data_IF_201870982075
#
_entry.id   IF_201870982075
#
_cell.length_a   1.000
_cell.length_b   1.000
_cell.length_c   1.000
_cell.angle_alpha   90.00
_cell.angle_beta   90.00
_cell.angle_gamma   90.00
#
_symmetry.space_group_name_H-M   'P 1'
#
loop_
_entity.id
_entity.type
_entity.pdbx_description
1 polymer ?
#
# COMPACT_ATOMS: atom_id res chain seq x y z
N UNK A 1 2.30 33.01 18.15
CA UNK A 1 1.94 31.98 16.85
C UNK A 1 2.94 31.86 16.33
N UNK A 2 3.75 30.57 15.85
CA UNK A 2 4.67 30.54 15.33
C UNK A 2 4.01 30.50 13.87
N UNK A 3 4.38 31.26 13.04
CA UNK A 3 3.67 31.48 11.31
C UNK A 3 4.49 30.37 10.61
N UNK A 4 5.44 29.67 11.29
CA UNK A 4 6.73 28.98 10.26
C UNK A 4 5.99 26.97 10.41
N UNK A 5 5.05 26.75 10.58
CA UNK A 5 4.57 24.98 10.70
C UNK A 5 4.19 25.35 8.79
N UNK A 6 5.48 25.31 8.14
CA UNK A 6 5.31 24.19 6.64
C UNK A 6 4.57 22.86 7.12
N UNK A 7 3.72 23.05 6.47
CA UNK A 7 2.48 21.61 6.04
C UNK A 7 3.67 20.29 6.06
N UNK A 8 4.33 19.60 7.08
CA UNK A 8 5.51 18.52 6.97
C UNK A 8 4.66 17.60 6.20
N UNK A 9 4.76 17.10 4.95
CA UNK A 9 4.50 16.16 4.18
C UNK A 9 4.67 15.39 5.09
N UNK A 10 3.53 13.64 5.08
CA UNK A 10 3.46 12.69 5.83
C UNK A 10 5.39 11.67 6.05
N UNK A 11 5.72 12.12 4.51
CA UNK A 11 7.04 11.43 4.46
C UNK A 11 8.14 12.20 5.60
N UNK A 12 8.20 13.62 5.93
CA UNK A 12 9.05 13.88 6.49
C UNK A 12 8.35 14.03 7.80
N UNK A 13 7.64 13.98 8.35
CA UNK A 13 6.96 13.57 9.11
C UNK A 13 7.55 11.82 10.18
N UNK A 14 7.43 11.12 8.63
CA UNK A 14 7.92 9.60 9.28
C UNK A 14 9.65 9.84 9.44
N UNK A 15 10.43 10.26 8.88
CA UNK A 15 11.53 10.43 8.90
C UNK A 15 12.21 11.11 10.08
N UNK A 16 11.58 12.24 10.64
CA UNK A 16 11.79 12.65 11.67
C UNK A 16 10.87 11.97 12.85
N UNK A 17 10.33 11.22 13.20
CA UNK A 17 9.37 10.73 13.90
C UNK A 17 10.73 9.05 14.37
N UNK A 18 11.03 8.51 13.04
CA UNK A 18 12.15 7.22 12.75
C UNK A 18 13.21 7.92 13.54
N UNK A 19 13.60 8.71 12.91
CA UNK A 19 15.12 9.32 14.03
C UNK A 19 14.57 9.78 15.48
N UNK A 20 13.61 10.29 15.99
CA UNK A 20 13.43 10.48 16.76
C UNK A 20 13.08 9.29 18.04
N UNK A 21 13.03 7.95 17.88
CA UNK A 21 12.49 6.74 18.04
C UNK A 21 13.45 5.42 17.61
N UNK A 22 14.43 5.91 17.02
CA UNK A 22 15.79 5.02 16.60
C UNK A 22 15.03 3.41 16.26
N UNK A 23 13.80 4.07 15.61
CA UNK A 23 13.53 2.80 15.13
C UNK A 23 14.45 1.96 13.64
N UNK A 24 15.09 1.10 13.46
CA UNK A 24 15.23 0.20 12.52
C UNK A 24 15.01 0.15 11.30
N UNK A 25 13.81 -0.07 11.23
CA UNK A 25 13.02 -0.13 10.08
C UNK A 25 12.68 1.40 9.24
N UNK A 26 13.32 2.65 10.20
CA UNK A 26 12.98 3.62 9.52
C UNK A 26 11.94 4.02 9.00
N UNK A 27 11.73 5.57 8.28
CA UNK A 27 10.51 5.94 7.61
C UNK A 27 9.37 4.98 7.38
N UNK A 28 9.97 4.25 6.61
CA UNK A 28 8.88 3.21 6.04
C UNK A 28 7.90 2.57 7.09
N UNK A 29 8.87 2.06 8.86
CA UNK A 29 8.16 0.85 9.51
C UNK A 29 7.09 2.58 10.55
N UNK A 30 7.28 3.61 10.38
CA UNK A 30 6.38 4.90 10.96
C UNK A 30 5.49 4.42 10.19
N UNK A 31 5.57 5.12 8.68
CA UNK A 31 4.38 4.78 7.48
C UNK A 31 3.48 3.66 7.94
N UNK A 32 4.21 2.65 7.86
CA UNK A 32 3.22 1.45 8.36
C UNK A 32 3.02 1.54 9.72
N UNK A 33 3.24 1.88 10.53
CA UNK A 33 2.33 2.18 12.09
C UNK A 33 1.22 2.98 11.60
N UNK A 34 1.23 3.84 10.54
CA UNK A 34 0.29 5.07 10.74
C UNK A 34 -1.16 4.31 9.10
N UNK A 35 -0.34 3.48 8.29
CA UNK A 35 -1.09 3.00 7.83
C UNK A 35 -2.40 1.68 8.12
N UNK A 36 -1.21 1.41 9.27
CA UNK A 36 -2.51 0.35 10.24
C UNK A 36 -3.24 0.46 10.96
N UNK A 37 -3.38 1.96 11.57
CA UNK A 37 -4.00 2.90 12.44
C UNK A 37 -5.16 3.13 11.36
N UNK A 38 -4.72 4.10 9.73
CA UNK A 38 -5.65 4.65 9.38
C UNK A 38 -6.73 2.94 8.81
N UNK A 39 -6.27 1.63 8.47
CA UNK A 39 -7.02 0.72 8.52
C UNK A 39 -7.88 -0.05 9.38
N UNK A 40 -7.61 0.36 10.63
CA UNK A 40 -7.99 -0.51 11.34
C UNK A 40 -8.30 0.21 13.13
N UNK A 41 -8.51 1.59 12.79
CA UNK A 41 -8.74 2.90 13.96
C UNK A 41 -10.17 2.43 13.80
N UNK A 42 -10.96 2.63 15.58
CA UNK A 42 -9.75 2.99 16.91
C UNK A 42 -8.75 1.50 17.07
N UNK A 43 -7.85 1.65 17.22
CA UNK A 43 -7.22 0.09 17.26
C UNK A 43 -6.22 1.00 18.34
N UNK A 44 -5.69 -0.71 19.22
CA UNK A 44 -5.27 -0.67 20.62
C UNK A 44 -3.63 -0.34 19.74
N UNK A 45 -2.61 0.28 21.05
CA UNK A 45 -1.11 -0.12 20.66
C UNK A 45 -1.17 -1.64 20.72
N UNK A 46 -1.28 -2.70 21.46
CA UNK A 46 -1.07 -3.64 21.56
C UNK A 46 -1.42 -4.85 20.37
N UNK A 47 -2.14 -4.33 19.93
CA UNK A 47 -2.62 -5.02 18.44
C UNK A 47 -2.31 -3.93 17.15
N UNK A 48 -1.69 -3.14 17.07
CA UNK A 48 -0.21 -2.49 16.44
C UNK A 48 0.98 -3.18 16.52
N UNK A 49 1.30 -2.93 17.42
CA UNK A 49 2.70 -3.72 18.10
C UNK A 49 3.01 -5.45 17.71
N UNK A 50 1.79 -5.81 17.95
CA UNK A 50 1.09 -7.27 17.18
C UNK A 50 1.59 -7.30 15.65
N UNK A 51 0.83 -6.65 15.19
CA UNK A 51 0.50 -6.48 13.41
C UNK A 51 2.81 -6.51 13.04
N UNK A 52 2.95 -5.60 13.75
CA UNK A 52 4.22 -4.77 13.35
C UNK A 52 5.53 -5.93 13.86
N UNK A 53 5.45 -6.65 15.02
CA UNK A 53 6.38 -7.42 15.39
C UNK A 53 7.19 -6.78 16.28
N UNK A 54 6.77 -5.41 16.59
CA UNK A 54 7.40 -4.54 17.68
C UNK A 54 7.13 -4.52 18.87
N UNK A 55 8.03 -3.65 19.91
CA UNK A 55 7.38 -3.94 21.05
C UNK A 55 6.85 -2.25 21.42
N UNK A 56 5.55 -3.17 22.33
CA UNK A 56 4.61 -2.24 23.09
C UNK A 56 5.05 -0.52 23.28
N UNK A 57 6.23 -0.37 23.92
CA UNK A 57 6.37 0.57 24.13
C UNK A 57 7.36 1.31 22.85
N UNK A 58 7.83 0.81 22.03
CA UNK A 58 7.83 1.97 20.82
C UNK A 58 6.99 2.42 19.64
N UNK A 59 6.12 1.26 19.79
CA UNK A 59 4.80 1.43 18.82
C UNK A 59 4.37 2.82 20.09
N UNK A 60 4.16 3.17 21.18
CA UNK A 60 3.87 3.70 21.76
C UNK A 60 4.37 5.30 22.28
N UNK A 61 5.80 5.04 21.81
CA UNK A 61 6.67 6.30 21.77
C UNK A 61 6.48 6.59 20.56
N UNK A 62 6.29 5.99 19.15
CA UNK A 62 6.08 6.53 17.75
C UNK A 62 4.54 7.62 18.06
N UNK A 63 3.67 7.10 18.45
CA UNK A 63 2.46 7.60 18.37
C UNK A 63 2.55 8.62 19.13
N UNK A 64 3.36 8.32 20.22
CA UNK A 64 3.06 10.03 21.25
C UNK A 64 3.99 11.30 20.20
N UNK A 65 4.70 10.59 19.52
CA UNK A 65 5.44 11.75 18.59
C UNK A 65 4.15 12.36 17.62
N UNK A 66 3.41 11.27 16.90
CA UNK A 66 2.43 12.10 16.12
C UNK A 66 1.44 12.56 17.03
N UNK A 67 0.97 12.55 18.17
CA UNK A 67 -0.03 13.33 19.08
C UNK A 67 0.75 14.76 18.97
N UNK A 68 1.83 14.64 19.40
CA UNK A 68 2.61 15.86 19.25
C UNK A 68 2.23 16.83 18.15
N UNK A 69 2.10 16.40 17.34
CA UNK A 69 1.83 16.75 15.60
C UNK A 69 0.89 16.82 15.15
N UNK A 70 -0.41 16.73 16.05
CA UNK A 70 -1.64 16.88 15.56
C UNK A 70 -2.57 15.45 14.80
N UNK A 71 -1.38 14.50 14.45
CA UNK A 71 -2.16 13.73 13.67
C UNK A 71 -2.73 12.27 14.13
N UNK A 72 -2.45 12.09 15.04
CA UNK A 72 -3.46 10.81 16.25
C UNK A 72 -3.93 11.85 17.13
N UNK A 73 -5.14 11.12 18.08
CA UNK A 73 -6.04 11.42 18.69
C UNK A 73 -6.11 10.34 19.74
N UNK A 74 -6.03 10.91 20.57
CA UNK A 74 -6.75 9.75 22.18
C UNK A 74 -8.02 9.42 21.98
N UNK A 75 -8.43 8.65 21.51
CA UNK A 75 -9.98 8.22 21.39
C UNK A 75 -10.20 6.44 21.63
N UNK A 76 -10.08 5.67 22.57
CA UNK A 76 -10.55 4.64 22.70
C UNK A 76 -9.18 3.24 22.17
N UNK A 77 -8.25 4.38 21.50
CA UNK A 77 -7.26 3.43 20.89
C UNK A 77 -6.26 4.80 20.17
N UNK A 78 -5.69 4.29 19.23
CA UNK A 78 -4.79 5.08 18.16
C UNK A 78 -5.85 5.48 17.57
N UNK A 79 -6.21 6.87 16.46
CA UNK A 79 -7.01 6.96 15.77
C UNK A 79 -6.65 8.21 15.20
N UNK A 80 -6.01 8.36 13.97
CA UNK A 80 -5.93 9.67 13.04
C UNK A 80 -6.92 11.33 13.48
N UNK A 81 -6.57 12.45 13.13
CA UNK A 81 -7.01 13.52 13.19
C UNK A 81 -7.73 13.48 12.21
N UNK A 82 -8.74 13.75 12.00
CA UNK A 82 -9.62 14.58 10.74
C UNK A 82 -8.51 14.58 9.46
N UNK A 83 -7.84 15.54 9.47
CA UNK A 83 -6.85 16.04 8.41
C UNK A 83 -6.07 15.33 8.22
N UNK A 84 -5.24 14.36 9.23
CA UNK A 84 -4.52 13.37 8.82
C UNK A 84 -5.13 11.86 7.97
N UNK A 85 -6.73 11.64 8.54
CA UNK A 85 -7.26 10.78 8.15
C UNK A 85 -7.60 11.11 6.50
N UNK A 86 -7.89 12.30 5.95
CA UNK A 86 -8.10 12.82 4.77
C UNK A 86 -6.83 12.95 3.58
N UNK A 87 -5.55 12.94 4.67
CA UNK A 87 -4.43 13.13 3.64
C UNK A 87 -3.83 11.36 3.73
N UNK A 88 -4.35 10.72 4.92
CA UNK A 88 -4.26 9.45 4.40
C UNK A 88 -4.73 8.72 3.20
N UNK A 89 -6.57 9.24 3.11
CA UNK A 89 -7.19 8.77 2.11
C UNK A 89 -6.84 9.46 0.49
N UNK A 90 -5.50 10.27 0.32
CA UNK A 90 -5.36 10.80 -0.64
C UNK A 90 -4.22 9.70 -1.01
N UNK A 91 -3.57 9.46 -0.25
CA UNK A 91 -2.43 8.13 0.03
C UNK A 91 -2.93 6.67 -0.39
N UNK A 92 -3.46 5.89 0.42
CA UNK A 92 -3.83 4.89 0.61
C UNK A 92 -5.16 4.05 -0.27
N UNK A 93 -6.03 5.44 -0.50
CA UNK A 93 -7.66 5.01 -1.18
C UNK A 93 -8.33 4.82 -0.03
N UNK A 94 -9.58 4.01 -0.05
CA UNK A 94 -10.65 3.40 1.08
C UNK A 94 -9.57 2.83 2.17
N UNK A 95 -9.98 3.04 3.23
CA UNK A 95 -9.76 2.34 4.51
C UNK A 95 -10.29 1.11 4.24
N UNK A 96 -9.94 0.01 4.58
CA UNK A 96 -10.69 -1.48 5.21
C UNK A 96 -11.92 -1.60 5.97
N UNK A 97 -11.88 -0.64 7.08
CA UNK A 97 -12.72 -0.61 7.81
C UNK A 97 -14.31 -0.12 7.25
N UNK A 98 -14.14 0.62 6.37
CA UNK A 98 -14.99 0.84 5.08
C UNK A 98 -15.76 0.11 4.08
N UNK A 99 -14.72 -0.95 4.26
CA UNK A 99 -15.39 -2.39 3.39
C UNK A 99 -16.63 -3.12 4.06
N UNK A 100 -16.09 -2.95 5.68
CA UNK A 100 -17.14 -3.55 6.65
C UNK A 100 -18.73 -3.82 6.67
N UNK A 101 -18.76 -2.58 5.85
CA UNK A 101 -19.81 -1.82 6.27
C UNK A 101 -20.82 -1.87 4.93
N UNK A 102 -20.21 -2.36 3.66
CA UNK A 102 -20.58 -2.60 2.69
C UNK A 102 -20.43 -4.07 2.64
N UNK A 103 -21.67 -5.05 2.57
CA UNK A 103 -21.56 -6.27 2.48
C UNK A 103 -21.68 -6.94 1.29
N UNK A 104 -20.06 -6.63 1.26
CA UNK A 104 -19.08 -7.18 0.01
C UNK A 104 -19.33 -8.48 0.23
N UNK A 105 -19.79 -9.55 -0.14
CA UNK A 105 -19.65 -11.25 -0.25
C UNK A 105 -17.83 -10.68 -0.94
N UNK A 106 -17.25 -11.49 -0.14
CA UNK A 106 -15.98 -11.83 -0.46
C UNK A 106 -16.15 -12.38 -2.28
N UNK A 107 -15.71 -11.13 -2.91
CA UNK A 107 -15.67 -11.77 -4.52
C UNK A 107 -14.64 -12.38 -4.96
N UNK A 108 -14.26 -13.80 -4.09
CA UNK A 108 -13.59 -14.53 -5.44
C UNK A 108 -14.48 -15.18 -6.35
N UNK A 109 -13.73 -13.84 -6.80
CA UNK A 109 -13.97 -13.59 -8.64
C UNK A 109 -13.21 -12.70 -9.65
N UNK A 110 -13.04 -13.33 -10.65
CA UNK A 110 -11.70 -12.16 -11.67
C UNK A 110 -12.51 -11.42 -12.10
N UNK A 111 -12.08 -10.20 -11.59
CA UNK A 111 -12.17 -9.12 -12.35
C UNK A 111 -11.93 -9.28 -14.02
N UNK A 112 -12.82 -9.51 -14.69
CA UNK A 112 -12.73 -9.91 -16.58
C UNK A 112 -11.26 -9.49 -16.54
N UNK A 113 -10.87 -8.54 -16.40
CA UNK A 113 -9.45 -7.55 -16.98
C UNK A 113 -8.37 -8.95 -16.53
N UNK A 114 -8.68 -9.66 -15.23
CA UNK A 114 -7.38 -10.63 -14.85
C UNK A 114 -7.51 -11.56 -15.42
N UNK A 115 -8.33 -12.30 -16.28
CA UNK A 115 -8.72 -13.39 -17.48
C UNK A 115 -8.37 -12.66 -18.62
N UNK A 116 -8.21 -11.63 -18.79
CA UNK A 116 -7.96 -11.02 -19.71
C UNK A 116 -6.25 -10.97 -20.32
N UNK A 117 -5.37 -10.57 -19.32
CA UNK A 117 -4.55 -10.60 -19.25
C UNK A 117 -3.95 -11.71 -19.26
N UNK A 118 -4.36 -12.71 -18.40
CA UNK A 118 -3.62 -13.94 -18.83
C UNK A 118 -3.97 -14.79 -19.58
N UNK A 119 -4.29 -14.25 -20.51
CA UNK A 119 -4.92 -14.66 -22.32
C UNK A 119 -4.09 -14.36 -23.23
N UNK A 120 -3.78 -12.96 -23.00
CA UNK A 120 -2.78 -11.93 -23.84
C UNK A 120 -1.30 -12.09 -23.65
N UNK A 121 -1.41 -12.80 -22.28
CA UNK A 121 0.02 -12.68 -21.94
C UNK A 121 1.27 -13.91 -23.19
N UNK A 122 1.98 -13.60 -23.75
CA UNK A 122 3.01 -14.06 -24.42
C UNK A 122 3.23 -15.56 -24.31
N UNK A 123 3.67 -16.23 -25.47
CA UNK A 123 4.44 -17.58 -24.83
C UNK A 123 5.53 -17.65 -24.00
N UNK A 124 5.89 -18.65 -23.14
CA UNK A 124 6.98 -18.13 -22.42
C UNK A 124 8.37 -18.61 -23.16
N UNK A 125 9.40 -17.51 -23.28
CA UNK A 125 10.49 -17.42 -24.23
C UNK A 125 11.35 -18.32 -22.99
N UNK A 126 11.93 -19.36 -23.24
CA UNK A 126 12.68 -20.00 -22.54
C UNK A 126 14.23 -19.36 -22.25
N UNK A 127 13.87 -19.09 -23.35
CA UNK A 127 16.26 -18.52 -23.57
C UNK A 127 15.91 -17.45 -22.75
N UNK A 128 14.58 -16.87 -22.19
CA UNK A 128 14.23 -15.57 -21.52
C UNK A 128 14.14 -15.77 -19.72
N UNK A 129 14.24 -17.23 -19.86
CA UNK A 129 14.10 -18.07 -18.25
C UNK A 129 12.73 -17.28 -17.60
N UNK A 130 12.04 -17.69 -18.78
CA UNK A 130 10.24 -17.41 -18.44
C UNK A 130 9.65 -18.49 -18.06
N UNK A 131 8.57 -17.91 -17.00
CA UNK A 131 7.64 -19.04 -16.26
C UNK A 131 6.63 -18.72 -16.15
N UNK A 132 5.80 -19.29 -16.35
CA UNK A 132 4.32 -18.52 -16.00
C UNK A 132 4.00 -18.90 -14.78
N UNK A 133 3.60 -17.87 -13.76
CA UNK A 133 2.45 -18.30 -12.95
C UNK A 133 1.27 -18.54 -13.48
N UNK A 134 0.93 -19.13 -12.12
CA UNK A 134 -0.99 -19.63 -12.28
C UNK A 134 -1.84 -18.10 -11.86
N UNK A 135 -2.95 -18.08 -12.22
CA UNK A 135 -3.89 -17.23 -12.14
C UNK A 135 -3.64 -16.71 -10.72
N UNK A 136 -4.23 -18.23 -9.67
CA UNK A 136 -4.31 -17.76 -8.08
C UNK A 136 -2.90 -17.46 -7.75
N UNK A 137 -1.91 -17.66 -8.21
CA UNK A 137 -0.64 -16.77 -7.73
C UNK A 137 -0.14 -15.65 -7.85
N UNK A 138 -0.53 -14.83 -9.15
CA UNK A 138 -0.93 -14.07 -10.05
C UNK A 138 -1.63 -13.00 -8.70
N UNK A 139 -3.06 -13.47 -8.67
CA UNK A 139 -4.00 -12.62 -7.25
C UNK A 139 -2.91 -12.42 -6.21
N UNK A 140 -2.69 -13.51 -5.69
CA UNK A 140 -2.48 -13.45 -4.48
C UNK A 140 -0.85 -12.78 -4.63
N UNK A 141 -0.43 -12.50 -5.03
CA UNK A 141 0.82 -11.49 -5.93
C UNK A 141 0.43 -10.04 -5.52
N UNK A 142 -0.33 -9.65 -6.62
CA UNK A 142 -1.03 -8.92 -6.19
C UNK A 142 -1.43 -8.45 -4.64
N UNK A 143 -2.75 -9.14 -4.00
CA UNK A 143 -2.76 -9.16 -2.86
C UNK A 143 -2.34 -8.40 -1.80
N UNK A 144 -1.12 -9.03 -1.96
CA UNK A 144 -0.11 -8.97 -0.84
C UNK A 144 0.79 -7.50 -1.02
N UNK A 145 1.18 -7.17 -2.61
CA UNK A 145 1.68 -6.10 -2.83
C UNK A 145 0.71 -4.75 -1.93
N UNK A 146 -0.85 -4.76 -2.16
CA UNK A 146 -1.75 -4.22 -1.78
C UNK A 146 -1.98 -4.00 -0.03
N UNK A 147 -1.84 -4.93 0.36
CA UNK A 147 -2.50 -5.41 1.52
C UNK A 147 -0.66 -5.13 2.96
N UNK A 148 0.08 -5.35 2.01
CA UNK A 148 1.23 -4.70 2.86
C UNK A 148 1.74 -3.39 2.24
N UNK A 149 0.91 -2.60 1.89
CA UNK A 149 1.01 -1.62 1.57
C UNK A 149 2.19 -1.15 0.61
N UNK A 150 2.49 -1.54 -0.38
CA UNK A 150 3.93 -2.01 -1.20
C UNK A 150 3.84 -1.11 -2.26
N UNK A 151 2.50 -1.01 -2.03
CA UNK A 151 2.17 0.48 -3.71
C UNK A 151 1.67 1.46 -3.70
N UNK A 152 0.49 2.02 -2.59
CA UNK A 152 -0.14 2.78 -2.80
C UNK A 152 0.89 3.89 -2.11
N UNK A 153 0.77 5.14 -2.69
CA UNK A 153 1.60 6.47 -2.00
C UNK A 153 3.31 5.78 -2.52
N UNK A 154 3.62 4.99 -3.67
CA UNK A 154 5.00 4.38 -3.63
C UNK A 154 5.32 4.38 -5.22
N UNK A 155 6.60 5.07 -5.40
CA UNK A 155 7.22 4.73 -6.54
C UNK A 155 8.02 2.87 -6.39
N UNK A 156 7.28 2.20 -7.43
CA UNK A 156 7.52 0.92 -7.71
C UNK A 156 8.13 0.41 -9.11
N UNK A 157 9.20 -0.40 -9.25
CA UNK A 157 9.78 -0.57 -9.76
C UNK A 157 9.57 -2.34 -9.88
N UNK A 158 8.90 -2.79 -10.99
CA UNK A 158 9.11 -4.37 -11.30
C UNK A 158 9.86 -4.66 -12.14
N UNK A 159 10.87 -5.42 -12.55
CA UNK A 159 12.28 -5.69 -12.75
C UNK A 159 11.94 -7.20 -13.10
N UNK A 160 11.33 -7.66 -14.39
CA UNK A 160 11.05 -8.79 -14.95
C UNK A 160 9.36 -8.56 -14.90
N UNK A 161 8.76 -8.79 -15.89
CA UNK A 161 7.20 -8.75 -15.68
C UNK A 161 6.05 -9.80 -16.46
N UNK A 162 6.94 -11.09 -16.91
CA UNK A 162 5.96 -11.87 -17.74
C UNK A 162 5.02 -12.79 -17.14
N UNK A 163 4.54 -12.13 -15.78
CA UNK A 163 3.30 -12.70 -15.45
C UNK A 163 2.47 -11.59 -15.27
N UNK A 164 2.87 -10.18 -15.62
CA UNK A 164 1.83 -9.18 -15.53
C UNK A 164 1.72 -8.60 -14.90
N UNK A 165 2.32 -9.28 -13.17
CA UNK A 165 1.95 -8.94 -11.98
C UNK A 165 2.26 -7.36 -12.02
N UNK A 166 2.62 -6.56 -12.65
CA UNK A 166 2.31 -4.98 -12.57
C UNK A 166 1.15 -4.91 -13.17
N UNK A 167 0.17 -5.15 -14.05
CA UNK A 167 -1.20 -4.89 -14.45
C UNK A 167 -2.87 -5.62 -13.74
N UNK A 168 -2.14 -6.69 -13.07
CA UNK A 168 -2.61 -7.21 -12.17
C UNK A 168 -3.08 -6.58 -10.46
N UNK A 169 -1.48 -6.27 -10.33
CA UNK A 169 -1.46 -5.26 -8.99
C UNK A 169 -2.48 -4.03 -9.32
N UNK A 170 -2.13 -3.04 -9.88
CA UNK A 170 -2.68 -1.78 -10.51
C UNK A 170 -4.11 -2.02 -10.45
N UNK A 171 -4.62 -2.93 -11.29
CA UNK A 171 -6.03 -3.22 -11.45
C UNK A 171 -6.98 -3.78 -9.88
N UNK A 172 -5.87 -4.38 -9.48
CA UNK A 172 -6.73 -4.94 -8.09
C UNK A 172 -6.88 -3.76 -6.79
N UNK A 173 -5.48 -3.06 -7.17
CA UNK A 173 -5.57 -1.72 -6.31
C UNK A 173 -6.50 -0.70 -6.88
N UNK A 174 -7.22 -0.45 -7.93
CA UNK A 174 -7.76 0.19 -8.38
C UNK A 174 -9.42 -0.12 -7.83
N UNK A 175 -9.64 -1.74 -7.57
CA UNK A 175 -11.25 -2.16 -7.53
C UNK A 175 -11.07 -2.05 -6.18
N UNK A 176 -10.04 -2.58 -4.84
CA UNK A 176 -9.96 -2.77 -3.59
C UNK A 176 -9.91 -0.96 -2.92
N UNK A 177 -9.42 -0.28 -3.36
CA UNK A 177 -9.25 1.16 -2.73
C UNK A 177 -9.17 2.23 -3.19
N UNK A 178 -9.70 2.10 -4.99
CA UNK A 178 -10.25 3.25 -5.66
C UNK A 178 -8.90 3.72 -6.68
N UNK A 179 -9.53 4.81 -7.58
CA UNK A 179 -8.87 5.42 -8.57
C UNK A 179 -8.08 6.42 -7.67
N UNK A 180 -8.24 6.76 -6.40
CA UNK A 180 -7.52 7.74 -5.50
C UNK A 180 -6.07 6.81 -5.24
N UNK A 181 -5.98 5.46 -4.65
CA UNK A 181 -4.86 4.86 -4.48
C UNK A 181 -3.98 4.46 -5.91
N UNK A 182 -4.90 4.50 -6.81
CA UNK A 182 -4.56 3.87 -8.29
C UNK A 182 -3.45 5.19 -8.70
N UNK A 183 -4.20 6.66 -8.60
CA UNK A 183 -3.06 7.88 -9.06
C UNK A 183 -2.11 8.36 -8.28
N UNK A 184 -2.23 7.59 -6.76
CA UNK A 184 -0.69 7.90 -5.83
C UNK A 184 0.56 7.21 -5.85
N UNK A 185 -0.30 6.55 -6.80
CA UNK A 185 1.35 5.55 -7.23
C UNK A 185 2.12 5.81 -8.68
N UNK A 186 3.32 5.60 -8.49
CA UNK A 186 3.96 5.70 -9.73
C UNK A 186 4.69 4.15 -10.31
N UNK A 187 4.38 3.49 -10.95
CA UNK A 187 4.77 2.32 -11.44
C UNK A 187 5.58 2.10 -12.56
N UNK A 188 6.82 1.60 -12.44
CA UNK A 188 7.62 1.43 -13.80
C UNK A 188 7.87 0.11 -14.40
N UNK A 189 7.79 -0.43 -15.05
CA UNK A 189 8.35 -1.90 -15.94
C UNK A 189 9.52 -2.06 -16.67
N UNK A 190 10.53 -2.34 -16.61
CA UNK A 190 11.69 -2.92 -16.48
C UNK A 190 11.74 -4.00 -17.04
N UNK A 191 11.77 -4.32 -18.60
CA UNK A 191 11.14 -5.53 -19.12
C UNK A 191 12.23 -5.87 -20.58
N UNK A 192 12.68 -7.08 -20.52
CA UNK A 192 14.00 -7.64 -21.55
C UNK A 192 12.92 -7.91 -23.06
N UNK A 193 11.91 -8.67 -23.01
CA UNK A 193 11.11 -9.20 -24.01
C UNK A 193 10.21 -8.34 -24.71
N UNK A 194 10.72 -7.67 -25.27
CA UNK A 194 9.80 -6.26 -26.09
C UNK A 194 8.34 -7.09 -26.28
N UNK A 195 7.80 -8.24 -26.29
CA UNK A 195 6.81 -8.58 -26.99
C UNK A 195 5.76 -7.83 -25.68
N UNK A 196 6.36 -7.94 -23.90
CA UNK A 196 5.79 -7.80 -22.98
C UNK A 196 5.33 -6.42 -22.97
N UNK A 197 6.77 -5.64 -23.37
CA UNK A 197 6.51 -3.93 -23.62
C UNK A 197 5.92 -3.75 -24.35
N UNK A 198 5.85 -4.21 -25.10
CA UNK A 198 4.19 -3.58 -26.54
C UNK A 198 3.24 -4.02 -25.36
N UNK A 199 3.03 -4.90 -25.16
CA UNK A 199 1.57 -5.32 -24.34
C UNK A 199 1.14 -4.63 -23.20
N UNK A 200 2.17 -4.58 -22.31
CA UNK A 200 2.12 -3.67 -21.30
C UNK A 200 1.96 -2.23 -21.61
N UNK A 201 2.43 -1.48 -22.70
CA UNK A 201 1.84 -0.16 -23.09
C UNK A 201 0.82 -0.14 -23.91
N UNK A 202 0.36 -1.14 -24.05
CA UNK A 202 -1.36 -1.48 -24.73
C UNK A 202 -2.25 -1.39 -23.79
N UNK A 203 -2.16 -1.68 -22.76
CA UNK A 203 -2.99 -2.46 -21.65
C UNK A 203 -2.99 -0.73 -20.54
N UNK A 204 -2.07 -0.44 -19.99
CA UNK A 204 -1.77 0.51 -19.23
C UNK A 204 -1.64 1.98 -19.84
#
# INVERSE_FOLDING_TARGET
MNPDTDDLSLQDLCEVIATLTDLHEGPEGVETLVRIVYENQPIAPRDVARKMGLPIPLVSAIRREFEKEGWMLRKGGMVLSPEAEAKARTLWGKARFEHASETVEPEQGPSDFLDRIVQLRPSAERSLDQSHATRKTLVNRANHFIEEGLIQGKRVLFLGDDDLTSLATLQLLREKRGKVALGSCEVTVLELDERLVELIKSIG
#
